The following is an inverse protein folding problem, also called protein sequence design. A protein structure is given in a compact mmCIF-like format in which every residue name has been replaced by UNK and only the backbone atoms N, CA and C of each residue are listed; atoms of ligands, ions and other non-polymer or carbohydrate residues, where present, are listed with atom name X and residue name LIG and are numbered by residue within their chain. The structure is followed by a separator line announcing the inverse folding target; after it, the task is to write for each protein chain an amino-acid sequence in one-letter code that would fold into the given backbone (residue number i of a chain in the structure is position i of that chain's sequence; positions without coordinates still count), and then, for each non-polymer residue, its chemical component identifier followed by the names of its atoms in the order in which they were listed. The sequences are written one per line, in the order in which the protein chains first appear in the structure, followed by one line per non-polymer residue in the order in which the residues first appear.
data_IF_114380073319
#
_entry.id   IF_114380073319
#
_cell.length_a   1.000
_cell.length_b   1.000
_cell.length_c   1.000
_cell.angle_alpha   90.00
_cell.angle_beta   90.00
_cell.angle_gamma   90.00
#
_symmetry.space_group_name_H-M   'P 1'
#
loop_
_entity.id
_entity.type
_entity.pdbx_description
1 polymer ?
#
# COMPACT_ATOMS: atom_id res chain seq x y z
N UNK A 1 -12.04 15.49 -0.03
CA UNK A 1 -13.62 14.25 -0.39
C UNK A 1 -12.97 13.10 0.27
N UNK A 2 -13.50 12.76 1.56
CA UNK A 2 -12.80 11.71 2.07
C UNK A 2 -13.94 10.69 2.12
N UNK A 3 -13.62 9.52 1.02
CA UNK A 3 -14.80 8.25 0.75
C UNK A 3 -14.85 7.84 1.75
N UNK A 4 -15.48 7.35 2.37
CA UNK A 4 -15.88 6.12 4.00
C UNK A 4 -15.08 4.88 3.33
N UNK A 5 -14.77 4.60 1.83
CA UNK A 5 -14.12 3.77 1.89
C UNK A 5 -12.37 3.61 2.60
N UNK A 6 -12.10 5.31 2.52
CA UNK A 6 -10.57 5.74 3.14
C UNK A 6 -10.80 6.01 4.52
N UNK A 7 -11.75 6.26 5.31
CA UNK A 7 -12.08 6.14 6.42
C UNK A 7 -12.31 4.76 7.29
N UNK A 8 -12.49 4.06 6.81
CA UNK A 8 -12.33 2.65 7.03
C UNK A 8 -10.77 1.42 6.80
N UNK A 9 -10.63 1.88 5.77
CA UNK A 9 -9.27 1.94 5.74
C UNK A 9 -8.03 2.49 6.48
N UNK A 10 -8.55 3.73 7.67
CA UNK A 10 -7.76 4.02 8.96
C UNK A 10 -7.56 3.19 10.31
N UNK A 11 -8.30 1.71 10.06
CA UNK A 11 -8.30 1.18 11.60
C UNK A 11 -7.26 -0.03 11.08
N UNK A 12 -6.89 0.01 10.47
CA UNK A 12 -5.82 -1.13 9.55
C UNK A 12 -4.08 -1.06 9.90
N UNK A 13 -3.75 -0.07 10.23
CA UNK A 13 -2.25 0.42 10.65
C UNK A 13 -1.92 -0.61 12.20
N UNK A 14 -3.07 -1.04 12.62
CA UNK A 14 -3.00 -1.61 14.14
C UNK A 14 -2.25 -3.36 13.20
N UNK A 15 -3.14 -3.51 12.24
CA UNK A 15 -3.21 -5.18 11.78
C UNK A 15 -1.62 -5.10 11.29
N UNK A 16 -1.27 -4.09 10.88
CA UNK A 16 0.20 -4.23 10.32
C UNK A 16 1.18 -3.58 10.80
N UNK A 17 1.23 -3.11 12.14
CA UNK A 17 2.24 -2.27 13.19
C UNK A 17 3.98 -2.51 13.06
N UNK A 18 3.90 -3.97 12.82
CA UNK A 18 5.58 -4.79 12.47
C UNK A 18 6.07 -4.54 10.75
N UNK A 19 5.04 -3.85 10.15
CA UNK A 19 5.27 -3.60 8.93
C UNK A 19 6.06 -2.50 8.14
N UNK A 20 6.98 -2.93 7.75
CA UNK A 20 8.22 -1.68 7.52
C UNK A 20 7.42 -1.12 5.91
N UNK A 21 6.58 -0.28 5.63
CA UNK A 21 5.98 0.38 4.94
C UNK A 21 6.50 1.21 3.88
N UNK A 22 7.47 1.83 4.19
CA UNK A 22 8.59 2.34 3.40
C UNK A 22 9.74 1.42 2.68
N UNK A 23 9.75 0.53 3.00
CA UNK A 23 10.24 -0.59 2.13
C UNK A 23 10.01 -2.16 2.48
N UNK A 24 8.98 -2.15 1.39
CA UNK A 24 8.44 -3.62 1.55
C UNK A 24 9.47 -4.43 0.60
N UNK A 25 9.39 -5.66 1.15
CA UNK A 25 10.09 -7.29 -0.09
C UNK A 25 8.96 -8.10 -0.37
N UNK A 26 8.76 -8.49 -1.59
CA UNK A 26 8.03 -9.58 -2.00
C UNK A 26 7.05 -10.26 -1.13
N UNK A 27 8.19 -10.86 -0.39
CA UNK A 27 7.84 -11.75 0.94
C UNK A 27 6.41 -11.18 1.75
N UNK A 28 6.97 -10.13 2.48
CA UNK A 28 5.41 -9.41 3.45
C UNK A 28 4.06 -9.11 2.28
N UNK A 29 4.33 -9.30 1.19
CA UNK A 29 2.84 -9.31 0.38
C UNK A 29 2.91 -10.91 -0.25
N UNK A 30 3.55 -11.53 -0.40
CA UNK A 30 3.52 -12.62 -0.89
C UNK A 30 3.68 -14.28 -0.55
N UNK A 31 4.59 -14.03 0.90
CA UNK A 31 4.67 -15.27 1.28
C UNK A 31 3.19 -16.03 2.07
N UNK A 32 3.42 -17.21 2.58
CA UNK A 32 2.16 -18.12 2.87
C UNK A 32 1.37 -17.22 3.78
N UNK A 33 2.17 -16.85 4.97
CA UNK A 33 2.16 -16.15 6.02
C UNK A 33 1.09 -14.90 5.77
N UNK A 34 2.23 -14.16 5.02
CA UNK A 34 1.26 -12.64 3.76
C UNK A 34 -0.16 -12.81 3.85
N UNK A 35 -0.13 -13.98 2.88
CA UNK A 35 -1.28 -14.23 2.21
C UNK A 35 -2.35 -14.44 3.08
N UNK A 36 -1.71 -14.97 4.41
CA UNK A 36 -3.12 -15.71 5.41
C UNK A 36 -3.71 -14.34 6.09
N UNK A 37 -2.74 -13.28 6.01
CA UNK A 37 -3.21 -11.81 6.67
C UNK A 37 -3.82 -10.97 5.48
N UNK A 38 -3.35 -11.34 4.67
CA UNK A 38 -4.00 -10.19 3.57
C UNK A 38 -5.21 -10.78 2.89
N UNK A 39 -5.35 -11.70 2.73
CA UNK A 39 -6.66 -12.14 2.67
C UNK A 39 -8.04 -11.87 3.04
N UNK A 40 -8.29 -12.25 4.67
CA UNK A 40 -9.42 -11.78 5.15
C UNK A 40 -9.24 -10.03 5.37
N UNK A 41 -8.00 -9.54 5.02
CA UNK A 41 -7.90 -8.05 5.36
C UNK A 41 -8.64 -7.64 4.02
N UNK A 42 -8.19 -8.14 2.72
CA UNK A 42 -8.48 -7.56 1.50
C UNK A 42 -10.37 -7.80 1.38
N UNK A 43 -10.74 -9.47 1.80
CA UNK A 43 -11.89 -9.18 1.62
C UNK A 43 -12.99 -8.69 2.76
N UNK A 44 -12.38 -8.09 3.85
CA UNK A 44 -13.64 -6.85 4.66
C UNK A 44 -14.04 -5.69 4.01
N UNK A 45 -13.00 -5.54 2.46
CA UNK A 45 -13.57 -4.79 1.77
C UNK A 45 -14.15 -4.65 0.40
N UNK A 46 -14.71 -6.42 0.13
CA UNK A 46 -15.73 -7.10 -0.95
C UNK A 46 -17.13 -5.69 -0.46
N UNK A 47 -16.98 -5.52 -1.61
CA UNK A 47 -18.47 -4.68 -2.05
C UNK A 47 -18.42 -2.86 -0.99
N UNK A 48 -17.34 -2.70 -0.67
CA UNK A 48 -17.03 -1.44 -0.03
C UNK A 48 -16.19 -0.83 -0.43
N UNK A 49 -14.86 -1.58 -1.74
CA UNK A 49 -14.24 -0.77 -2.24
C UNK A 49 -14.54 -1.32 -4.06
N UNK A 50 -14.74 -0.64 -4.92
CA UNK A 50 -15.09 -0.77 -5.92
C UNK A 50 -13.79 -1.44 -6.39
N UNK A 51 -13.74 -2.93 -7.38
CA UNK A 51 -12.67 -3.93 -7.65
C UNK A 51 -11.68 -3.70 -6.69
N UNK A 52 -12.05 -3.99 -5.65
CA UNK A 52 -11.07 -4.63 -4.46
C UNK A 52 -9.65 -5.05 -5.07
N UNK A 53 -10.21 -6.62 -5.82
CA UNK A 53 -9.31 -6.78 -6.25
C UNK A 53 -8.74 -6.96 -7.51
N UNK A 54 -8.72 -5.49 -7.73
CA UNK A 54 -8.19 -5.08 -9.60
C UNK A 54 -6.16 -5.29 -9.19
N UNK A 55 -5.46 -5.53 -10.13
CA UNK A 55 -4.44 -5.86 -10.34
C UNK A 55 -4.08 -4.22 -10.53
N UNK A 56 -2.89 -3.25 -9.32
CA UNK A 56 -1.98 -2.79 -9.65
C UNK A 56 -0.74 -3.21 -9.06
N UNK A 57 0.10 -1.57 -9.73
CA UNK A 57 1.77 -1.96 -9.11
C UNK A 57 1.89 -1.24 -7.98
N UNK A 58 2.64 -1.67 -7.37
CA UNK A 58 3.05 -1.52 -5.67
C UNK A 58 4.81 -0.71 -6.12
N UNK A 59 4.70 0.16 -5.24
CA UNK A 59 6.30 0.40 -4.83
C UNK A 59 6.79 -0.67 -3.92
N UNK A 60 8.30 -1.12 -3.81
CA UNK A 60 8.97 -1.74 -2.96
C UNK A 60 9.36 -0.73 -1.84
N UNK A 61 10.83 0.22 -2.63
CA UNK A 61 10.66 1.44 -1.62
C UNK A 61 9.84 2.35 -2.40
N UNK A 62 9.08 3.62 -1.41
CA UNK A 62 8.81 4.73 -1.05
C UNK A 62 9.65 5.37 -1.96
N UNK A 63 10.86 5.68 -1.61
CA UNK A 63 11.78 6.57 -2.01
C UNK A 63 12.26 6.64 -3.25
N UNK A 64 12.16 5.55 -4.18
CA UNK A 64 12.42 4.99 -5.46
C UNK A 64 11.38 5.53 -6.24
N UNK A 65 11.48 5.77 -7.89
CA UNK A 65 10.65 5.88 -8.78
C UNK A 65 10.27 4.36 -9.38
N UNK A 66 9.12 4.28 -10.06
CA UNK A 66 8.50 2.61 -10.63
C UNK A 66 9.53 2.50 -11.69
N UNK A 67 10.42 0.84 -11.32
CA UNK A 67 11.25 0.02 -11.97
C UNK A 67 11.14 -1.06 -11.91
N UNK A 68 11.51 -1.51 -12.61
CA UNK A 68 11.39 -3.23 -12.70
C UNK A 68 11.73 -3.61 -10.92
N UNK A 69 12.67 -3.62 -10.55
CA UNK A 69 13.53 -3.92 -9.46
C UNK A 69 12.61 -3.22 -8.36
N UNK A 70 12.13 -2.41 -8.81
CA UNK A 70 11.25 -1.57 -7.26
C UNK A 70 9.80 -1.67 -7.34
N UNK A 71 9.38 -2.34 -8.43
CA UNK A 71 7.06 -2.61 -8.89
C UNK A 71 6.99 -4.07 -8.24
N UNK A 72 5.92 -4.07 -7.75
CA UNK A 72 5.61 -5.73 -7.58
C UNK A 72 3.65 -5.27 -7.72
N UNK A 73 3.19 -6.42 -8.27
CA UNK A 73 2.02 -6.43 -8.54
C UNK A 73 1.51 -7.00 -7.31
N UNK A 74 0.44 -6.05 -7.14
CA UNK A 74 -0.45 -6.30 -5.92
C UNK A 74 -2.10 -5.90 -6.18
N UNK A 75 -2.62 -6.42 -5.11
CA UNK A 75 -4.44 -5.84 -5.41
C UNK A 75 -4.49 -4.40 -4.98
N UNK A 76 -5.61 -3.68 -5.19
CA UNK A 76 -5.76 -2.11 -4.98
C UNK A 76 -5.77 -2.22 -3.61
N UNK A 77 -6.29 -2.79 -3.18
CA UNK A 77 -6.88 -2.90 -1.92
C UNK A 77 -5.65 -2.82 -1.01
N UNK A 78 -4.28 -3.77 -1.53
CA UNK A 78 -3.11 -3.92 -0.96
C UNK A 78 -2.34 -2.64 -0.78
N UNK A 79 -2.21 -1.69 -2.16
CA UNK A 79 -1.85 -0.53 -2.94
C UNK A 79 -2.25 0.98 -1.67
N UNK A 80 -3.85 0.37 -1.47
CA UNK A 80 -4.50 1.29 -0.64
C UNK A 80 -3.69 1.33 0.55
N UNK A 81 -3.86 0.40 1.57
CA UNK A 81 -3.04 -0.14 2.37
C UNK A 81 -2.15 0.95 2.76
N UNK A 82 -1.18 0.36 2.03
CA UNK A 82 0.45 1.07 2.03
C UNK A 82 0.61 2.25 1.88
N UNK A 83 0.32 2.92 0.49
CA UNK A 83 0.27 4.23 0.29
C UNK A 83 -0.78 5.40 1.11
N UNK A 84 -2.17 4.66 2.26
CA UNK A 84 -2.09 5.17 3.04
C UNK A 84 -1.74 5.44 4.23
N UNK A 85 -0.72 4.39 4.54
CA UNK A 85 0.28 4.18 5.89
C UNK A 85 1.31 5.22 5.61
N UNK A 86 2.01 5.12 4.58
CA UNK A 86 2.90 5.56 3.87
C UNK A 86 2.84 7.50 4.21
N UNK A 87 1.54 7.55 3.82
CA UNK A 87 1.21 9.23 3.43
C UNK A 87 0.63 9.49 5.46
N UNK A 88 0.89 9.08 6.07
CA UNK A 88 0.73 8.96 7.56
C UNK A 88 2.09 8.92 8.21
N UNK A 89 3.07 8.57 7.90
CA UNK A 89 4.76 8.31 8.24
C UNK A 89 5.33 9.40 7.07
N UNK A 90 4.56 9.95 6.74
CA UNK A 90 5.48 11.19 5.47
C UNK A 90 6.44 10.44 4.64
N UNK A 91 6.17 9.37 4.35
CA UNK A 91 7.37 8.74 3.68
C UNK A 91 7.16 8.83 2.35
N UNK A 92 5.96 9.34 1.53
CA UNK A 92 5.65 10.14 0.33
C UNK A 92 6.17 11.30 0.17
N UNK A 93 6.88 12.46 1.11
CA UNK A 93 7.56 13.54 0.68
C UNK A 93 8.63 13.79 0.11
N UNK A 94 9.32 12.50 0.21
CA UNK A 94 10.38 12.71 -0.75
C UNK A 94 10.43 12.57 -2.11
N UNK A 95 9.49 11.50 -2.37
CA UNK A 95 8.66 11.91 -4.02
C UNK A 95 8.51 12.85 -4.52
N UNK A 96 7.33 13.82 -3.68
CA UNK A 96 7.08 15.23 -3.78
C UNK A 96 8.06 16.33 -3.72
N UNK A 97 9.07 16.19 -2.98
CA UNK A 97 10.25 16.98 -3.17
C UNK A 97 11.28 17.01 -4.27
N UNK A 98 11.37 15.84 -4.67
CA UNK A 98 11.88 15.38 -5.22
C UNK A 98 12.19 15.33 -7.10
N UNK A 99 10.38 15.52 -7.78
CA UNK A 99 9.55 15.75 -8.50
C UNK A 99 9.17 18.03 -8.91
N UNK A 100 9.51 18.12 -7.24
CA UNK A 100 9.89 19.95 -7.27
C UNK A 100 11.02 20.50 -7.92
N UNK A 101 12.02 19.67 -7.35
CA UNK A 101 13.08 20.08 -7.61
C UNK A 101 13.74 20.30 -9.34
N UNK A 102 12.43 19.32 -9.96
CA UNK A 102 12.78 19.41 -11.60
C UNK A 102 12.27 20.48 -12.92
N UNK A 103 11.65 21.33 -11.50
CA UNK A 103 10.71 22.30 -12.58
C UNK A 103 11.94 23.91 -12.51
#
# INVERSE_FOLDING_TARGET
MRCLSQQKLMGTTETFKDLDVKRLTPEDLKSEGAKEVWRPFCNRFEGLVEDFNYGTLLRLDAERDYSEENSIFATRVQFFAVEVARNREGSNNTVFLSQRSKS
#
